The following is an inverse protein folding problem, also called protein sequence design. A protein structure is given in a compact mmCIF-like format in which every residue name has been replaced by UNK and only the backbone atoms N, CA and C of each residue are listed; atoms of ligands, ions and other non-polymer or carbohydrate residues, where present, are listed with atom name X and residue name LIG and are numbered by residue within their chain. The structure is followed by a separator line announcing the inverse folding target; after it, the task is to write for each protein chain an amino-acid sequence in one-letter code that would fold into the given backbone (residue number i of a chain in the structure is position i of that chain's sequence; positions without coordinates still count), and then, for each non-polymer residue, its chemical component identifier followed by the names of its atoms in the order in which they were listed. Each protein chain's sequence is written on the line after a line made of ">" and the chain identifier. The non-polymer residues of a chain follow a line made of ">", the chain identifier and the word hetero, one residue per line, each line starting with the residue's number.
data_IF_835133258764
#
_entry.id   IF_835133258764
#
_cell.length_a   1.000
_cell.length_b   1.000
_cell.length_c   1.000
_cell.angle_alpha   90.00
_cell.angle_beta   90.00
_cell.angle_gamma   90.00
#
_symmetry.space_group_name_H-M   'P 1'
#
loop_
_entity.id
_entity.type
_entity.pdbx_description
1 polymer ?
#
# COMPACT_ATOMS: atom_id res chain seq x y z
N UNK A 1 -10.52 -28.98 20.46
CA UNK A 1 -9.63 -27.86 20.06
C UNK A 1 -9.14 -27.24 21.31
N UNK A 2 -7.69 -26.88 21.39
CA UNK A 2 -7.51 -25.90 22.61
C UNK A 2 -7.75 -24.20 22.75
N UNK A 3 -8.32 -23.24 23.44
CA UNK A 3 -8.60 -21.89 23.17
C UNK A 3 -7.69 -21.11 22.74
N UNK A 4 -6.30 -21.78 22.93
CA UNK A 4 -5.08 -21.02 22.08
C UNK A 4 -5.42 -21.47 20.55
N UNK A 5 -5.85 -22.31 20.04
CA UNK A 5 -5.64 -22.51 18.70
C UNK A 5 -6.92 -21.91 17.84
N UNK A 6 -8.09 -21.95 18.95
CA UNK A 6 -8.82 -21.00 18.05
C UNK A 6 -8.92 -19.44 18.46
N UNK A 7 -7.68 -18.73 19.38
CA UNK A 7 -7.29 -17.54 19.52
C UNK A 7 -6.70 -17.14 18.37
N UNK A 8 -5.74 -18.02 17.76
CA UNK A 8 -5.05 -17.90 16.62
C UNK A 8 -5.09 -18.28 15.33
N UNK A 9 -6.52 -19.28 15.50
CA UNK A 9 -6.93 -19.35 13.96
C UNK A 9 -7.75 -17.78 14.38
N UNK A 10 -8.66 -17.41 14.71
CA UNK A 10 -9.69 -16.23 14.86
C UNK A 10 -8.81 -14.73 14.56
N UNK A 11 -7.40 -14.98 15.07
CA UNK A 11 -6.34 -14.65 14.93
C UNK A 11 -5.76 -14.25 13.45
N UNK A 12 -5.66 -15.48 12.58
CA UNK A 12 -4.92 -15.21 11.40
C UNK A 12 -5.93 -14.93 10.22
N UNK A 13 -7.58 -15.34 10.53
CA UNK A 13 -8.45 -14.78 9.81
C UNK A 13 -8.98 -13.70 10.53
N UNK A 14 -8.23 -12.50 10.77
CA UNK A 14 -8.71 -11.20 11.52
C UNK A 14 -9.53 -10.08 10.20
N UNK A 15 -10.30 -9.56 9.98
CA UNK A 15 -10.20 -8.93 9.18
C UNK A 15 -9.60 -7.67 9.14
N UNK A 16 -9.22 -7.05 7.72
CA UNK A 16 -8.49 -6.02 7.47
C UNK A 16 -8.80 -4.25 8.49
N UNK A 17 -7.86 -4.64 8.95
CA UNK A 17 -7.86 -3.11 9.89
C UNK A 17 -7.87 -3.57 11.43
N UNK A 18 -8.19 -4.86 11.61
CA UNK A 18 -8.31 -5.31 13.36
C UNK A 18 -6.88 -5.77 13.84
N UNK A 19 -6.05 -5.27 15.09
CA UNK A 19 -5.01 -5.19 15.47
C UNK A 19 -4.11 -5.46 14.22
N UNK A 20 -4.16 -3.82 13.32
CA UNK A 20 -3.26 -3.67 12.58
C UNK A 20 -2.82 -2.08 12.71
N UNK A 21 -1.99 -1.32 12.43
CA UNK A 21 -1.22 -0.16 12.69
C UNK A 21 -0.60 0.36 11.46
N UNK A 22 -1.52 1.74 11.37
CA UNK A 22 -0.62 2.85 9.93
C UNK A 22 0.61 2.76 10.16
N UNK A 23 1.42 2.37 8.91
CA UNK A 23 3.24 2.86 9.41
C UNK A 23 3.01 3.73 8.07
N UNK A 24 3.90 4.62 8.84
CA UNK A 24 4.91 5.51 7.68
C UNK A 24 6.10 5.17 7.00
N UNK A 25 6.14 4.08 5.73
CA UNK A 25 6.93 3.36 5.03
C UNK A 25 7.59 4.48 3.59
N UNK A 26 7.91 5.67 3.96
CA UNK A 26 8.14 6.52 2.71
C UNK A 26 9.89 6.41 2.49
N UNK A 27 10.57 6.33 3.95
CA UNK A 27 11.98 6.02 3.88
C UNK A 27 12.55 4.40 4.07
N UNK A 28 11.90 3.78 4.57
CA UNK A 28 12.13 2.29 3.99
C UNK A 28 11.76 1.42 2.68
N UNK A 29 10.91 2.10 2.03
CA UNK A 29 10.64 1.45 1.03
C UNK A 29 11.78 2.32 -0.14
N UNK A 30 12.31 1.83 -1.03
CA UNK A 30 12.90 2.61 -2.16
C UNK A 30 11.46 2.11 -3.53
N UNK A 31 11.84 2.96 -4.25
CA UNK A 31 10.66 3.18 -5.91
C UNK A 31 10.88 2.00 -6.81
N UNK A 32 9.45 1.44 -7.37
CA UNK A 32 9.87 0.45 -8.11
C UNK A 32 10.36 -0.84 -7.35
N UNK A 33 11.12 -1.00 -5.89
CA UNK A 33 11.20 -2.30 -5.17
C UNK A 33 10.03 -3.32 -5.09
N UNK A 34 10.25 -4.63 -5.45
CA UNK A 34 9.02 -5.64 -4.90
C UNK A 34 9.41 -5.94 -3.16
N UNK A 35 8.04 -5.50 -2.55
CA UNK A 35 7.92 -5.81 -1.24
C UNK A 35 6.85 -6.91 -1.05
N UNK A 36 7.02 -7.95 -0.28
CA UNK A 36 6.43 -9.02 -0.20
C UNK A 36 5.27 -8.83 1.45
N UNK A 37 3.98 -9.23 1.04
CA UNK A 37 2.98 -9.21 2.64
C UNK A 37 3.75 -10.67 3.02
N UNK A 38 4.85 -10.24 3.90
CA UNK A 38 4.92 -11.37 4.71
C UNK A 38 4.18 -11.49 5.67
N UNK A 39 3.06 -11.17 6.33
CA UNK A 39 2.22 -11.43 7.39
C UNK A 39 1.23 -12.48 6.59
N UNK A 40 0.31 -13.10 7.51
CA UNK A 40 -0.78 -14.04 7.46
C UNK A 40 -1.95 -13.51 7.08
N UNK A 41 -2.10 -12.03 6.60
CA UNK A 41 -3.30 -11.23 6.92
C UNK A 41 -3.18 -10.17 5.75
N UNK A 42 -4.13 -9.73 5.00
CA UNK A 42 -4.30 -9.03 4.21
C UNK A 42 -3.55 -7.58 4.76
N UNK A 43 -2.60 -6.94 3.91
CA UNK A 43 -2.20 -5.70 3.97
C UNK A 43 -3.29 -4.46 3.06
N UNK A 44 -3.06 -3.11 3.57
CA UNK A 44 -3.61 -2.21 2.84
C UNK A 44 -2.14 -1.13 2.51
N UNK A 45 -2.38 -1.10 1.40
CA UNK A 45 -0.72 -0.05 1.05
C UNK A 45 -1.31 1.23 0.40
N UNK A 46 -0.89 2.47 0.92
CA UNK A 46 -1.58 3.42 0.43
C UNK A 46 -0.34 4.56 0.14
N UNK A 47 -0.52 5.63 -1.08
CA UNK A 47 0.39 6.42 -1.41
C UNK A 47 -0.30 7.59 -1.44
N UNK A 48 0.06 8.62 -0.98
CA UNK A 48 -0.54 9.83 -0.86
C UNK A 48 0.50 10.71 -2.03
N UNK A 49 -0.03 12.01 -2.91
CA UNK A 49 1.29 12.61 -3.74
C UNK A 49 0.44 13.77 -3.87
N UNK A 50 1.66 14.71 -3.43
CA UNK A 50 0.94 16.07 -3.29
C UNK A 50 1.20 16.97 -3.47
N UNK A 51 1.13 17.71 -4.53
CA UNK A 51 1.11 18.96 -5.30
C UNK A 51 1.85 18.89 -6.82
N UNK A 52 1.18 17.63 -7.23
CA UNK A 52 1.31 16.86 -8.40
C UNK A 52 1.83 18.02 -9.70
N UNK A 53 3.23 18.20 -10.20
CA UNK A 53 3.40 18.89 -11.65
C UNK A 53 2.63 18.95 -12.44
N UNK A 54 2.15 20.00 -13.56
CA UNK A 54 1.80 19.82 -14.74
C UNK A 54 2.66 18.95 -15.22
N UNK A 55 1.54 18.53 -15.85
CA UNK A 55 2.18 17.41 -17.01
C UNK A 55 3.39 15.81 -16.71
N UNK A 56 2.31 15.47 -15.53
CA UNK A 56 2.58 14.48 -14.62
C UNK A 56 1.17 13.86 -14.33
N UNK A 57 1.46 12.43 -15.42
CA UNK A 57 0.13 11.85 -16.10
C UNK A 57 -0.56 10.90 -14.87
N UNK A 58 0.47 9.80 -14.54
CA UNK A 58 -0.40 8.75 -13.34
C UNK A 58 0.87 8.38 -12.42
N UNK A 59 0.22 8.19 -11.15
CA UNK A 59 1.00 7.57 -9.86
C UNK A 59 0.20 5.70 -10.10
N UNK A 60 1.30 5.41 -9.82
CA UNK A 60 0.46 3.64 -9.55
C UNK A 60 1.32 2.82 -8.38
N UNK A 61 0.54 1.82 -7.93
CA UNK A 61 1.01 0.65 -7.40
C UNK A 61 0.41 -0.35 -7.87
N UNK A 62 1.26 -1.44 -7.49
CA UNK A 62 1.37 -2.68 -9.22
C UNK A 62 1.02 -3.89 -7.76
N UNK A 63 -0.20 -4.54 -8.33
CA UNK A 63 -0.20 -5.74 -7.16
C UNK A 63 0.15 -6.82 -8.00
N UNK A 64 0.32 -8.08 -7.62
CA UNK A 64 0.37 -9.48 -8.41
C UNK A 64 0.59 -8.98 -10.36
N UNK A 65 1.54 -7.78 -10.22
CA UNK A 65 1.79 -7.42 -11.44
C UNK A 65 0.24 -6.59 -12.22
N UNK A 66 -0.67 -6.65 -11.47
CA UNK A 66 -1.92 -5.87 -12.03
C UNK A 66 -1.65 -3.94 -11.39
N UNK A 67 -1.90 -3.37 -12.40
CA UNK A 67 -1.43 -2.06 -12.01
C UNK A 67 -3.15 -0.87 -11.80
N UNK A 68 -2.99 -0.45 -10.55
CA UNK A 68 -4.17 0.74 -9.96
C UNK A 68 -2.97 1.83 -10.15
N UNK A 69 -3.67 2.76 -11.43
CA UNK A 69 -3.13 4.19 -11.59
C UNK A 69 -4.05 4.64 -11.42
N UNK A 70 -3.93 6.53 -10.73
CA UNK A 70 -4.75 7.08 -10.13
C UNK A 70 -3.88 8.34 -11.53
N UNK A 71 -4.89 8.89 -12.10
CA UNK A 71 -3.90 10.03 -13.41
C UNK A 71 -4.63 11.18 -13.08
N UNK A 72 -4.37 12.39 -13.80
CA UNK A 72 -4.96 13.96 -13.85
C UNK A 72 -4.06 14.70 -14.61
N UNK A 73 -4.29 15.81 -15.48
CA UNK A 73 -3.59 16.85 -15.86
C UNK A 73 -3.92 18.34 -15.28
N UNK A 74 -4.33 18.04 -14.34
CA UNK A 74 -4.40 19.44 -13.11
C UNK A 74 -2.70 19.50 -12.14
N UNK A 75 -2.36 20.20 -12.50
CA UNK A 75 -1.58 20.92 -11.73
C UNK A 75 -1.62 21.15 -10.02
N UNK A 76 -1.05 20.83 -9.84
CA UNK A 76 -1.42 21.02 -7.60
C UNK A 76 -2.21 20.22 -7.45
N UNK A 77 -3.15 19.06 -8.02
CA UNK A 77 -3.57 18.58 -7.03
C UNK A 77 -3.00 17.85 -6.14
N UNK A 78 -3.86 16.54 -5.29
CA UNK A 78 -3.51 15.63 -4.10
C UNK A 78 -4.27 14.20 -4.92
N UNK A 79 -3.26 12.92 -4.78
CA UNK A 79 -3.89 12.25 -5.28
C UNK A 79 -3.43 11.01 -4.43
N UNK A 80 -4.33 10.17 -4.00
CA UNK A 80 -4.69 8.74 -3.35
C UNK A 80 -4.81 7.92 -3.56
N UNK A 81 -4.25 6.81 -3.83
CA UNK A 81 -4.36 5.43 -4.10
C UNK A 81 -3.96 4.51 -2.89
N UNK A 82 -5.60 3.84 -2.76
CA UNK A 82 -5.13 2.23 -2.10
C UNK A 82 -5.13 1.04 -2.73
N UNK A 83 -4.54 -0.34 -2.31
CA UNK A 83 -4.71 -1.28 -2.55
C UNK A 83 -4.94 -2.25 -1.21
N UNK A 84 -5.29 -3.56 -1.72
CA UNK A 84 -5.35 -4.67 -0.84
C UNK A 84 -4.06 -5.30 -1.26
N UNK A 85 -3.24 -5.76 -0.58
CA UNK A 85 -2.31 -6.77 -0.77
C UNK A 85 -2.45 -8.10 0.07
N UNK A 86 -2.98 -9.09 -0.76
CA UNK A 86 -3.22 -10.59 -0.11
C UNK A 86 -1.81 -11.09 0.72
N UNK A 87 -1.99 -11.99 1.70
CA UNK A 87 -0.62 -12.85 2.48
C UNK A 87 -0.03 -13.52 1.11
N UNK A 88 1.39 -13.07 1.69
CA UNK A 88 2.08 -13.92 0.39
C UNK A 88 2.20 -13.36 -0.93
N UNK A 89 1.23 -12.22 -1.33
CA UNK A 89 1.44 -11.27 -2.42
C UNK A 89 2.68 -10.37 -2.34
N UNK A 90 3.18 -9.81 -3.33
CA UNK A 90 4.16 -9.16 -4.08
C UNK A 90 3.35 -7.43 -4.34
N UNK A 91 3.77 -6.00 -3.76
CA UNK A 91 3.77 -5.34 -4.47
C UNK A 91 4.74 -4.30 -4.74
N UNK A 92 4.88 -3.15 -5.54
CA UNK A 92 5.61 -2.27 -5.89
C UNK A 92 4.45 -0.74 -6.30
N UNK A 93 5.45 0.45 -5.71
CA UNK A 93 4.53 1.40 -6.12
C UNK A 93 5.88 2.30 -7.02
N UNK A 94 5.15 3.26 -8.29
CA UNK A 94 5.73 4.62 -8.49
C UNK A 94 5.18 5.51 -8.36
N UNK A 95 5.43 6.74 -7.55
CA UNK A 95 5.20 7.92 -7.05
C UNK A 95 5.68 8.58 -8.72
N UNK A 96 4.50 9.68 -8.74
CA UNK A 96 4.84 10.30 -10.11
C UNK A 96 5.99 11.30 -9.87
N UNK A 97 6.28 12.37 -8.75
CA UNK A 97 7.64 12.91 -8.35
C UNK A 97 8.04 12.07 -7.40
N UNK A 98 9.13 11.79 -7.33
CA UNK A 98 10.30 11.44 -6.03
C UNK A 98 10.64 12.05 -4.99
N UNK A 99 9.97 12.98 -4.88
CA UNK A 99 9.95 13.95 -3.82
C UNK A 99 8.62 14.94 -2.80
N UNK A 100 7.38 14.26 -3.25
CA UNK A 100 6.35 14.71 -2.74
C UNK A 100 5.58 13.78 -2.86
N UNK A 101 5.64 12.46 -2.02
CA UNK A 101 4.86 11.34 -1.96
C UNK A 101 5.04 11.00 -0.26
N UNK A 102 3.64 10.26 0.53
CA UNK A 102 4.26 9.37 1.52
C UNK A 102 3.34 7.82 1.25
N UNK A 103 4.33 7.06 1.40
CA UNK A 103 3.81 5.61 1.30
C UNK A 103 3.31 5.01 2.66
N UNK A 104 2.33 4.77 3.02
CA UNK A 104 1.92 3.58 4.24
C UNK A 104 1.36 2.63 3.66
N UNK A 105 1.85 1.68 5.11
CA UNK A 105 1.33 -0.14 4.87
C UNK A 105 0.50 0.48 6.21
N UNK A 106 -1.12 -0.36 6.04
CA UNK A 106 -1.61 -1.08 7.66
C UNK A 106 -1.22 -2.44 7.58
N UNK A 107 -0.49 -2.76 8.85
CA UNK A 107 -0.17 -4.17 9.24
C UNK A 107 -0.26 -4.48 10.44
#
# INVERSE_FOLDING_TARGET
>A
MSQKAVTDAVGQNASLGLYQLWHDVTASRAVGSSYSNNSNRPIMVAMCVRNVPLGLYASSIVVQGIEFSAGSNTAGEHRFISVIVPPGQTYSYKPLATSNYTLLELY
#
